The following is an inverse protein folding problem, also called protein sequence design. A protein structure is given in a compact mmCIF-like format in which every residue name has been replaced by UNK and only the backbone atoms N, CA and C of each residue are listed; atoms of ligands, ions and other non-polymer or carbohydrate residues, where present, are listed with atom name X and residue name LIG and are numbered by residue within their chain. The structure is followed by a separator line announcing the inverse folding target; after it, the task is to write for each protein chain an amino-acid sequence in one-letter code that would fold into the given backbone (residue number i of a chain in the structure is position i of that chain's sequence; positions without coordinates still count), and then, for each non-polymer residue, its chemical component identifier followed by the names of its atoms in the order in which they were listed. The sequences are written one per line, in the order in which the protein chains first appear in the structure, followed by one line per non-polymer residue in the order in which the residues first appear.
data_IF_363591801186
#
_entry.id   IF_363591801186
#
_cell.length_a   1.000
_cell.length_b   1.000
_cell.length_c   1.000
_cell.angle_alpha   90.00
_cell.angle_beta   90.00
_cell.angle_gamma   90.00
#
_symmetry.space_group_name_H-M   'P 1'
#
loop_
_entity.id
_entity.type
_entity.pdbx_description
1 polymer ?
#
# COMPACT_ATOMS: atom_id res chain seq x y z
N UNK A 1 -3.05 -2.84 -22.33
CA UNK A 1 -2.36 -2.92 -21.12
C UNK A 1 -3.71 -2.76 -20.00
N UNK A 2 -4.51 -4.06 -19.23
CA UNK A 2 -5.11 -4.00 -18.23
C UNK A 2 -4.05 -3.93 -17.30
N UNK A 3 -3.79 -2.87 -16.68
CA UNK A 3 -3.55 -3.05 -15.07
C UNK A 3 -4.03 -3.59 -13.77
N UNK A 4 -3.27 -4.44 -13.85
CA UNK A 4 -4.23 -5.32 -12.41
C UNK A 4 -4.59 -4.58 -11.31
N UNK A 5 -6.36 -4.23 -11.45
CA UNK A 5 -6.45 -3.86 -10.09
C UNK A 5 -6.27 -4.43 -9.18
N UNK A 6 -5.39 -3.67 -8.59
CA UNK A 6 -4.99 -4.24 -6.67
C UNK A 6 -5.94 -4.40 -6.18
N UNK A 7 -6.65 -5.70 -5.86
CA UNK A 7 -7.59 -6.13 -5.31
C UNK A 7 -7.91 -6.43 -3.79
N UNK A 8 -6.92 -5.28 -2.90
CA UNK A 8 -6.50 -5.67 -1.96
C UNK A 8 -7.80 -6.26 -0.51
N UNK A 9 -7.36 -7.68 -0.27
CA UNK A 9 -8.02 -8.38 0.89
C UNK A 9 -7.70 -7.57 2.50
N UNK A 10 -8.82 -8.21 3.11
CA UNK A 10 -8.79 -7.69 4.44
C UNK A 10 -7.57 -7.93 5.57
N UNK A 11 -6.73 -9.19 5.48
CA UNK A 11 -6.02 -10.03 5.52
C UNK A 11 -4.10 -9.13 5.00
N UNK A 12 -4.77 -8.60 4.11
CA UNK A 12 -3.32 -7.85 3.22
C UNK A 12 -2.56 -6.73 4.05
N UNK A 13 -1.59 -6.83 4.47
CA UNK A 13 -0.12 -6.06 5.72
C UNK A 13 -0.09 -4.62 4.99
N UNK A 14 -0.78 -3.57 6.10
CA UNK A 14 -0.61 -2.04 5.35
C UNK A 14 1.27 -1.91 6.29
N UNK A 15 2.61 -1.68 5.55
CA UNK A 15 3.18 -0.93 5.88
C UNK A 15 3.28 0.48 5.68
N UNK A 16 3.27 1.12 7.27
CA UNK A 16 4.04 2.96 7.00
C UNK A 16 5.32 3.13 5.97
N UNK A 17 5.59 4.23 5.44
CA UNK A 17 6.48 4.62 4.74
C UNK A 17 7.23 5.97 5.38
N UNK A 18 5.97 7.14 5.59
CA UNK A 18 5.78 8.26 6.56
C UNK A 18 5.06 8.18 7.53
N UNK A 19 5.76 9.27 8.61
CA UNK A 19 4.67 9.09 9.82
C UNK A 19 3.98 10.07 9.59
N UNK A 20 3.68 11.21 8.67
CA UNK A 20 2.84 12.12 9.02
C UNK A 20 2.59 12.06 7.47
N UNK A 21 1.02 12.13 7.44
CA UNK A 21 0.29 12.57 5.88
C UNK A 21 1.10 13.74 4.91
N UNK A 22 1.16 13.13 3.98
CA UNK A 22 2.08 14.21 2.52
C UNK A 22 0.54 15.17 2.14
N UNK A 23 -0.50 15.58 2.97
CA UNK A 23 -1.77 15.89 2.42
C UNK A 23 -2.03 17.33 3.49
N UNK A 24 -2.91 17.94 2.95
CA UNK A 24 -3.24 19.65 3.81
C UNK A 24 -3.95 19.01 5.19
N UNK A 25 -2.75 19.40 5.93
CA UNK A 25 -3.89 18.67 7.20
C UNK A 25 -5.22 19.29 7.55
N UNK A 26 -6.27 18.94 8.38
CA UNK A 26 -7.49 19.26 9.11
C UNK A 26 -8.21 19.08 7.23
N UNK A 27 -7.68 18.17 6.36
CA UNK A 27 -9.05 17.55 5.16
C UNK A 27 -9.36 16.18 5.88
N UNK A 28 -10.33 16.22 5.05
CA UNK A 28 -10.55 14.62 5.31
C UNK A 28 -9.85 13.70 4.91
N UNK A 29 -9.01 13.84 3.73
CA UNK A 29 -7.83 13.13 2.85
C UNK A 29 -6.59 12.86 4.00
N UNK A 30 -6.42 13.76 4.78
CA UNK A 30 -5.53 13.92 5.91
C UNK A 30 -5.97 13.21 6.42
N UNK A 31 -7.38 13.04 7.61
CA UNK A 31 -7.39 12.05 8.87
C UNK A 31 -7.99 11.10 8.29
N UNK A 32 -8.63 10.33 7.38
CA UNK A 32 -7.98 9.16 6.73
C UNK A 32 -6.99 8.90 6.56
N UNK A 33 -5.66 9.49 6.08
CA UNK A 33 -4.46 9.29 5.56
C UNK A 33 -4.05 8.79 6.74
N UNK A 34 -4.02 9.28 8.38
CA UNK A 34 -3.73 9.39 9.61
C UNK A 34 -4.54 8.08 9.91
N UNK A 35 -5.71 7.94 9.91
CA UNK A 35 -5.87 6.56 10.26
C UNK A 35 -4.96 5.06 9.33
N UNK A 36 -4.87 5.27 8.25
CA UNK A 36 -4.51 4.48 7.36
C UNK A 36 -3.03 3.67 7.93
N UNK A 37 -2.27 5.27 8.28
CA UNK A 37 -0.69 5.05 8.88
C UNK A 37 -0.74 4.13 10.07
N UNK A 38 -2.08 4.25 10.88
CA UNK A 38 -2.10 3.62 12.39
C UNK A 38 -2.51 2.06 12.16
N UNK A 39 -3.28 1.48 11.22
CA UNK A 39 -3.89 -0.06 11.35
C UNK A 39 -2.12 -0.66 10.49
N UNK A 40 -2.81 -1.85 11.20
CA UNK A 40 -1.51 -2.90 10.63
C UNK A 40 -2.18 -3.89 9.52
N UNK A 41 -3.45 -3.87 8.95
CA UNK A 41 -4.42 -4.21 7.66
C UNK A 41 -5.26 -3.57 7.26
N UNK A 42 -5.27 -3.91 5.97
CA UNK A 42 -6.69 -3.36 4.99
C UNK A 42 -8.05 -3.43 5.78
N UNK A 43 -8.11 -4.69 6.72
CA UNK A 43 -9.59 -4.65 7.12
C UNK A 43 -9.50 -4.00 8.28
N UNK A 44 -8.31 -3.74 9.17
CA UNK A 44 -8.94 -3.02 10.25
C UNK A 44 -8.81 -1.49 10.08
N UNK A 45 -8.35 -0.82 8.86
CA UNK A 45 -8.03 0.19 7.60
C UNK A 45 -9.41 0.44 7.49
N UNK A 46 -10.34 -0.67 7.09
CA UNK A 46 -11.32 -0.16 6.38
C UNK A 46 -12.59 -0.08 7.80
N UNK A 47 -11.94 -0.87 8.48
CA UNK A 47 -13.30 -0.84 9.84
C UNK A 47 -13.27 0.47 10.50
N UNK A 48 -11.87 1.11 10.59
CA UNK A 48 -11.80 2.00 10.78
C UNK A 48 -12.41 3.52 10.36
N UNK A 49 -12.05 3.44 8.64
CA UNK A 49 -12.58 4.78 7.63
C UNK A 49 -13.81 4.55 8.00
N UNK A 50 -14.69 3.48 7.83
CA UNK A 50 -16.04 3.16 7.71
C UNK A 50 -16.54 4.08 9.09
N UNK A 51 -16.67 3.81 10.52
CA UNK A 51 -16.62 4.06 11.66
C UNK A 51 -16.71 5.62 11.88
N UNK A 52 -15.77 6.26 10.85
CA UNK A 52 -16.12 7.33 11.36
C UNK A 52 -17.60 8.05 10.64
N UNK A 53 -17.68 9.02 11.30
CA UNK A 53 -19.50 9.80 11.30
C UNK A 53 -19.73 10.29 9.56
N UNK A 54 -18.08 10.68 9.32
CA UNK A 54 -18.12 11.89 7.84
C UNK A 54 -18.76 10.77 6.82
N UNK A 55 -18.31 9.37 6.48
CA UNK A 55 -19.18 8.16 5.87
C UNK A 55 -18.33 8.21 4.20
N UNK A 56 -17.23 8.75 4.20
CA UNK A 56 -16.73 9.39 3.09
C UNK A 56 -15.16 8.27 3.10
N UNK A 57 -14.78 7.77 3.89
CA UNK A 57 -13.59 6.70 4.17
C UNK A 57 -14.26 5.13 3.47
N UNK A 58 -13.03 4.48 2.79
CA UNK A 58 -13.38 3.34 1.97
C UNK A 58 -11.91 2.93 1.40
N UNK A 59 -12.41 2.21 0.81
CA UNK A 59 -11.15 1.28 -0.34
C UNK A 59 -10.54 2.05 -1.40
N UNK A 60 -10.77 3.13 -1.25
CA UNK A 60 -10.13 4.39 -2.14
C UNK A 60 -9.17 5.36 -1.32
N UNK A 61 -9.30 5.41 0.06
CA UNK A 61 -8.54 5.48 0.83
C UNK A 61 -7.04 5.20 0.69
N UNK A 62 -7.58 3.96 1.17
CA UNK A 62 -6.25 3.23 1.13
C UNK A 62 -5.00 3.16 -0.29
N UNK A 63 -5.95 3.06 -1.10
CA UNK A 63 -5.61 3.08 -2.76
C UNK A 63 -4.49 4.44 -2.56
N UNK A 64 -5.45 5.44 -2.15
CA UNK A 64 -4.78 6.94 -2.29
C UNK A 64 -3.35 6.82 -1.42
N UNK A 65 -3.44 6.38 -0.45
CA UNK A 65 -2.03 6.24 0.21
C UNK A 65 -0.78 5.47 -0.23
N UNK A 66 -1.11 4.16 -0.53
CA UNK A 66 -0.44 3.61 -1.65
C UNK A 66 0.34 4.74 -2.80
N UNK A 67 -0.88 4.83 -3.78
CA UNK A 67 -0.07 6.35 -4.54
C UNK A 67 0.14 7.51 -4.12
N UNK A 68 -0.32 7.56 -2.83
CA UNK A 68 1.35 8.99 -2.70
C UNK A 68 1.97 8.33 -2.07
N UNK A 69 2.66 7.16 -1.98
CA UNK A 69 3.96 6.23 -1.07
C UNK A 69 3.69 6.71 0.43
N UNK A 70 2.90 6.86 0.99
CA UNK A 70 2.34 6.75 2.21
C UNK A 70 2.09 5.31 3.03
N UNK A 71 2.47 4.44 2.12
CA UNK A 71 1.90 2.87 2.76
C UNK A 71 2.68 2.06 1.65
N UNK A 72 3.03 0.93 2.13
CA UNK A 72 2.88 -0.11 0.85
C UNK A 72 2.37 -1.25 1.37
N UNK A 73 1.59 -2.22 0.75
CA UNK A 73 0.75 -3.42 1.17
C UNK A 73 1.20 -4.28 0.11
N UNK A 74 1.12 -5.35 1.16
CA UNK A 74 2.11 -6.60 0.94
C UNK A 74 0.67 -8.12 1.04
N UNK A 75 0.52 -8.97 0.44
CA UNK A 75 0.08 -9.83 0.42
C UNK A 75 0.02 -11.13 1.73
N UNK A 76 -1.12 -10.91 2.28
CA UNK A 76 -0.91 -12.06 3.44
C UNK A 76 -0.21 -13.51 2.98
N UNK A 77 -1.09 -14.17 1.57
CA UNK A 77 -0.57 -15.21 1.26
C UNK A 77 0.75 -15.54 1.19
N UNK A 78 1.51 -14.34 -0.07
CA UNK A 78 2.40 -13.97 -0.19
C UNK A 78 3.67 -14.11 0.96
N UNK A 79 3.32 -13.94 2.07
CA UNK A 79 3.81 -14.24 3.21
C UNK A 79 4.22 -15.32 4.31
N UNK A 80 3.84 -16.32 3.55
CA UNK A 80 3.96 -18.02 3.79
C UNK A 80 5.53 -18.59 3.26
N UNK A 81 6.26 -17.63 3.09
CA UNK A 81 7.70 -17.85 2.16
C UNK A 81 8.02 -17.15 2.79
N UNK A 82 9.23 -16.78 3.76
CA UNK A 82 10.13 -15.78 4.38
C UNK A 82 11.27 -15.86 3.23
N UNK A 83 11.48 -16.76 1.99
CA UNK A 83 12.81 -17.01 1.19
C UNK A 83 12.41 -16.46 -0.39
N UNK A 84 11.23 -15.67 -0.29
CA UNK A 84 11.05 -15.50 -2.08
C UNK A 84 11.25 -13.85 -2.07
N UNK A 85 11.81 -13.32 -1.64
CA UNK A 85 12.51 -12.02 -2.53
C UNK A 85 13.36 -12.32 -3.41
N UNK A 86 12.47 -12.22 -4.85
CA UNK A 86 13.52 -12.34 -5.99
C UNK A 86 13.68 -11.25 -6.47
N UNK A 87 14.45 -10.61 -6.41
CA UNK A 87 15.04 -8.96 -7.11
C UNK A 87 14.91 -9.51 -8.40
N UNK A 88 14.13 -8.39 -8.61
CA UNK A 88 13.65 -8.24 -10.61
C UNK A 88 15.10 -8.46 -10.92
N UNK A 89 15.56 -8.95 -11.79
CA UNK A 89 17.19 -9.31 -12.25
C UNK A 89 16.95 -8.36 -13.32
N UNK A 90 18.20 -6.99 -13.53
CA UNK A 90 18.20 -6.52 -14.18
C UNK A 90 18.10 -7.67 -15.79
N UNK A 91 17.57 -7.17 -16.64
CA UNK A 91 17.46 -7.54 -18.12
C UNK A 91 19.16 -7.83 -18.81
N UNK A 92 19.27 -8.98 -18.64
CA UNK A 92 20.61 -8.99 -19.64
C UNK A 92 20.97 -8.08 -20.82
N UNK A 93 21.99 -7.56 -20.96
CA UNK A 93 22.64 -7.44 -22.15
C UNK A 93 24.30 -8.26 -22.10
N UNK A 94 24.55 -9.47 -22.53
CA UNK A 94 25.34 -10.10 -22.88
C UNK A 94 26.00 -9.12 -24.23
N UNK A 95 27.12 -8.56 -24.29
CA UNK A 95 28.02 -8.80 -25.78
C UNK A 95 29.03 -8.02 -26.10
N UNK A 96 30.38 -9.27 -26.02
CA UNK A 96 31.33 -8.73 -26.63
C UNK A 96 32.23 -7.93 -25.95
N UNK A 97 33.58 -8.78 -25.22
CA UNK A 97 35.00 -8.01 -25.09
C UNK A 97 35.56 -9.22 -26.11
N UNK A 98 36.25 -8.65 -27.31
CA UNK A 98 37.19 -9.57 -27.48
C UNK A 98 38.26 -8.92 -27.17
N UNK A 99 39.53 -9.50 -26.10
CA UNK A 99 41.15 -9.24 -26.07
C UNK A 99 41.66 -7.85 -26.43
#
# INVERSE_FOLDING_TARGET
MRGSKMAFTNEDIITPLIDTPNVKAGSFRHRNMEIVLQCKTVGEALKKLRAQDTGHGGMWDIRFAVENNAVTIQNAEENKDPNQYVPKEKAGASDDIPF
#
